data_IF_872443782991
#
_entry.id   IF_872443782991
#
_cell.length_a   1.000
_cell.length_b   1.000
_cell.length_c   1.000
_cell.angle_alpha   90.00
_cell.angle_beta   90.00
_cell.angle_gamma   90.00
#
_symmetry.space_group_name_H-M   'P 1'
#
loop_
_entity.id
_entity.type
_entity.pdbx_description
1 polymer ?
#
# COMPACT_ATOMS: atom_id res chain seq x y z
N UNK A 1 1.97 -20.97 7.56
CA UNK A 1 2.26 -19.90 7.50
C UNK A 1 2.29 -19.34 8.88
N UNK A 2 3.03 -19.05 9.33
CA UNK A 2 2.92 -18.41 10.96
C UNK A 2 2.89 -16.39 10.43
N UNK A 3 2.51 -15.84 11.77
CA UNK A 3 2.25 -14.20 11.56
C UNK A 3 3.82 -13.87 11.14
N UNK A 4 4.77 -14.53 11.87
CA UNK A 4 6.37 -14.03 11.47
C UNK A 4 6.32 -14.29 10.27
N UNK A 5 6.04 -15.19 9.68
CA UNK A 5 6.62 -15.89 8.30
C UNK A 5 5.99 -14.67 7.39
N UNK A 6 4.66 -14.43 7.50
CA UNK A 6 3.89 -13.54 6.50
C UNK A 6 4.37 -12.32 6.82
N UNK A 7 4.52 -11.93 8.35
CA UNK A 7 5.62 -10.42 7.99
C UNK A 7 6.98 -10.26 7.37
N UNK A 8 7.69 -11.24 7.38
CA UNK A 8 9.12 -11.45 6.53
C UNK A 8 8.15 -11.51 4.75
N UNK A 9 7.97 -12.39 4.33
CA UNK A 9 7.45 -12.62 3.46
C UNK A 9 6.82 -10.57 2.34
N UNK A 10 6.07 -10.32 3.38
CA UNK A 10 5.25 -8.63 2.96
C UNK A 10 6.87 -7.69 2.63
N UNK A 11 7.74 -7.86 3.92
CA UNK A 11 8.90 -6.85 3.96
C UNK A 11 9.79 -7.31 2.88
N UNK A 12 10.38 -8.72 2.36
CA UNK A 12 11.03 -9.34 1.64
C UNK A 12 10.26 -8.91 0.03
N UNK A 13 9.25 -8.56 -0.21
CA UNK A 13 8.08 -8.35 -1.11
C UNK A 13 8.33 -7.18 -1.30
N UNK A 14 8.38 -6.30 -0.54
CA UNK A 14 8.43 -4.88 -0.61
C UNK A 14 9.49 -4.38 -0.51
N UNK A 15 10.76 -4.80 -0.63
CA UNK A 15 11.98 -4.39 -0.82
C UNK A 15 12.23 -4.77 -2.33
N UNK A 16 12.16 -6.31 -2.62
CA UNK A 16 12.42 -6.38 -3.62
C UNK A 16 11.61 -5.56 -4.87
N UNK A 17 10.58 -4.60 -4.97
CA UNK A 17 9.77 -4.33 -5.80
C UNK A 17 10.36 -2.73 -5.55
N UNK A 18 10.68 -2.46 -4.60
CA UNK A 18 11.35 -0.70 -4.09
C UNK A 18 12.42 -1.31 -5.32
N UNK A 19 13.17 -2.07 -5.20
CA UNK A 19 14.72 -2.18 -5.49
C UNK A 19 14.56 -2.49 -7.11
N UNK A 20 13.49 -2.59 -7.81
CA UNK A 20 12.94 -2.58 -9.16
C UNK A 20 13.22 -4.72 -9.50
N UNK A 21 12.80 -4.95 -8.69
CA UNK A 21 12.83 -6.85 -8.84
C UNK A 21 11.63 -7.22 -8.82
N UNK A 22 10.33 -7.00 -9.83
CA UNK A 22 9.09 -7.21 -9.83
C UNK A 22 8.67 -8.63 -9.65
N UNK A 23 9.74 -9.63 -10.60
CA UNK A 23 9.54 -11.17 -10.56
C UNK A 23 9.72 -11.92 -8.93
N UNK A 24 11.09 -11.29 -8.33
CA UNK A 24 11.02 -11.48 -6.99
C UNK A 24 9.98 -10.97 -5.99
N UNK A 25 9.46 -10.09 -6.55
CA UNK A 25 8.15 -9.64 -5.54
C UNK A 25 6.90 -9.67 -5.54
N UNK A 26 6.91 -10.55 -7.08
CA UNK A 26 5.00 -11.22 -7.46
C UNK A 26 5.54 -12.68 -6.87
N UNK A 27 6.53 -13.21 -7.01
CA UNK A 27 6.41 -14.67 -6.51
C UNK A 27 6.23 -14.83 -4.72
N UNK A 28 6.94 -13.45 -4.29
CA UNK A 28 6.66 -13.83 -2.67
C UNK A 28 5.24 -13.21 -2.47
N UNK A 29 4.51 -12.45 -3.05
CA UNK A 29 2.91 -12.09 -2.89
C UNK A 29 1.91 -13.26 -3.65
N UNK A 30 2.42 -13.86 -4.47
CA UNK A 30 1.91 -15.07 -4.94
C UNK A 30 2.22 -16.26 -3.88
N UNK A 31 3.02 -16.07 -2.99
CA UNK A 31 3.18 -17.12 -2.12
C UNK A 31 2.31 -16.57 -0.81
N UNK A 32 2.33 -15.53 -0.54
CA UNK A 32 1.44 -15.16 0.01
C UNK A 32 -0.05 -14.89 0.30
N UNK A 33 -0.27 -14.78 -0.84
CA UNK A 33 -1.91 -15.39 -1.45
C UNK A 33 -2.34 -17.25 -1.76
N UNK A 34 -1.40 -17.47 -2.28
CA UNK A 34 -1.84 -18.85 -1.80
C UNK A 34 -1.87 -19.47 -0.10
N UNK A 35 -1.38 -19.12 0.60
CA UNK A 35 -1.16 -19.61 2.15
C UNK A 35 -1.79 -18.52 2.96
N UNK A 36 -2.70 -17.74 2.61
CA UNK A 36 -3.35 -17.13 3.35
C UNK A 36 -5.22 -17.65 3.15
N UNK A 37 -5.89 -16.86 4.30
CA UNK A 37 -7.22 -17.17 4.45
C UNK A 37 -7.42 -15.51 4.21
N UNK A 38 -8.40 -15.26 4.43
CA UNK A 38 -9.47 -14.19 4.59
C UNK A 38 -8.88 -12.64 5.05
N UNK A 39 -8.83 -13.37 6.91
CA UNK A 39 -8.36 -13.10 7.70
C UNK A 39 -6.54 -12.60 7.81
N UNK A 40 -6.01 -13.60 7.17
CA UNK A 40 -4.68 -13.17 7.32
C UNK A 40 -4.39 -12.27 5.78
N UNK A 41 -5.13 -12.78 5.17
CA UNK A 41 -4.80 -11.44 4.27
C UNK A 41 -5.44 -10.03 4.24
N UNK A 42 -5.91 -9.64 4.88
CA UNK A 42 -6.31 -8.65 5.80
C UNK A 42 -5.32 -8.13 6.84
N UNK A 43 -4.39 -9.07 7.44
CA UNK A 43 -3.57 -8.69 8.01
C UNK A 43 -2.27 -8.14 7.03
N UNK A 44 -2.43 -9.18 5.88
CA UNK A 44 -1.05 -8.52 5.03
C UNK A 44 -1.52 -7.04 4.33
N UNK A 45 -2.86 -7.21 3.81
CA UNK A 45 -2.84 -5.11 3.62
C UNK A 45 -2.69 -4.49 4.70
N UNK A 46 -3.16 -4.51 6.01
CA UNK A 46 -2.31 -3.86 6.93
C UNK A 46 -1.11 -3.67 6.86
N UNK A 47 -0.45 -4.74 6.98
CA UNK A 47 1.11 -4.60 6.48
C UNK A 47 1.70 -3.52 5.86
N UNK A 48 1.55 -4.09 4.79
CA UNK A 48 1.40 -3.68 3.25
C UNK A 48 1.31 -1.65 3.62
N UNK A 49 0.30 -1.66 3.75
CA UNK A 49 -0.47 0.22 4.50
C UNK A 49 0.51 0.97 5.01
N UNK A 50 0.90 -0.16 5.71
CA UNK A 50 1.62 0.35 7.49
C UNK A 50 3.04 1.21 6.92
N UNK A 51 3.45 0.41 5.86
CA UNK A 51 4.86 0.55 4.83
C UNK A 51 5.22 2.47 4.78
N UNK A 52 3.94 2.56 4.45
CA UNK A 52 3.39 4.23 3.54
C UNK A 52 3.59 4.95 4.89
N UNK A 53 3.42 4.79 6.03
CA UNK A 53 3.58 5.71 6.84
C UNK A 53 4.99 6.29 7.34
N UNK A 54 5.82 5.52 6.87
CA UNK A 54 6.93 5.77 6.65
C UNK A 54 7.83 6.38 5.60
N UNK A 55 7.48 6.19 3.98
CA UNK A 55 6.89 6.88 3.33
C UNK A 55 6.26 8.56 3.28
N UNK A 56 5.48 8.66 3.70
CA UNK A 56 4.67 10.52 4.03
C UNK A 56 5.23 11.63 4.03
N UNK A 57 6.57 11.06 5.48
CA UNK A 57 6.91 12.19 5.56
C UNK A 57 8.21 12.72 4.53
N UNK A 58 9.11 11.86 4.33
CA UNK A 58 10.03 12.38 2.67
C UNK A 58 8.62 13.20 1.95
N UNK A 59 7.56 12.34 1.16
CA UNK A 59 7.14 12.71 0.16
C UNK A 59 5.99 13.90 0.43
N UNK A 60 5.92 14.40 1.92
CA UNK A 60 5.63 15.68 1.74
C UNK A 60 6.41 16.54 2.38
N UNK A 61 7.39 16.61 2.67
CA UNK A 61 8.53 17.06 3.13
C UNK A 61 8.11 17.40 4.42
N UNK A 62 7.39 16.76 5.57
CA UNK A 62 7.18 16.82 6.60
C UNK A 62 5.86 17.25 6.69
N UNK A 63 5.17 18.17 5.57
CA UNK A 63 3.70 18.76 5.67
C UNK A 63 2.91 17.43 5.69
N UNK A 64 2.81 16.91 6.92
CA UNK A 64 2.23 15.95 7.10
C UNK A 64 0.90 16.14 7.55
N UNK A 65 -0.31 15.79 7.57
CA UNK A 65 -1.56 16.12 8.78
C UNK A 65 -1.27 15.97 10.27
N UNK A 66 -1.58 17.15 11.11
CA UNK A 66 -1.28 16.96 12.19
C UNK A 66 -2.67 16.04 12.84
N UNK A 67 -2.60 15.29 13.46
CA UNK A 67 -3.89 14.66 14.06
C UNK A 67 -4.40 15.26 15.46
N UNK A 68 -3.29 16.11 16.26
CA UNK A 68 -3.32 16.88 17.60
C UNK A 68 -3.84 17.93 17.37
N UNK A 69 -4.15 18.50 15.95
CA UNK A 69 -4.75 19.89 15.03
C UNK A 69 -6.49 19.00 14.61
N UNK A 70 -6.79 18.19 14.86
CA UNK A 70 -7.96 17.77 14.27
C UNK A 70 -7.93 17.28 12.48
N UNK A 71 -6.63 17.07 12.15
CA UNK A 71 -6.35 17.32 10.36
C UNK A 71 -6.03 16.01 10.11
N UNK A 72 -6.46 15.38 8.48
CA UNK A 72 -6.65 13.96 8.71
C UNK A 72 -6.11 13.85 7.12
N UNK A 73 -5.69 12.98 6.58
CA UNK A 73 -5.77 12.23 5.24
C UNK A 73 -6.75 12.43 4.82
N UNK A 74 -6.40 12.94 3.40
CA UNK A 74 -7.77 12.88 2.14
C UNK A 74 -7.20 12.21 1.10
N UNK A 75 -8.27 11.98 0.37
CA UNK A 75 -7.86 10.89 -1.54
C UNK A 75 -6.88 11.88 -1.42
N UNK A 76 -7.31 12.96 -1.97
CA UNK A 76 -6.24 14.62 -2.85
C UNK A 76 -5.03 14.57 -2.18
N UNK A 77 -4.89 14.47 -1.15
CA UNK A 77 -3.12 14.40 -1.08
C UNK A 77 -2.32 13.45 -1.37
N UNK A 78 -2.78 12.14 -1.33
CA UNK A 78 -2.19 11.06 -2.37
C UNK A 78 -2.18 10.94 -3.52
N UNK A 79 -3.16 11.82 -3.95
CA UNK A 79 -3.41 11.58 -5.71
C UNK A 79 -2.73 11.77 -6.55
N UNK A 80 -1.93 13.05 -5.89
CA UNK A 80 -0.70 13.51 -6.90
C UNK A 80 0.27 12.80 -7.28
N UNK A 81 0.99 11.81 -5.75
CA UNK A 81 2.14 10.83 -5.62
C UNK A 81 1.53 9.79 -6.43
N UNK A 82 0.48 9.14 -6.48
CA UNK A 82 -0.09 8.18 -7.07
C UNK A 82 -0.39 8.16 -8.40
N UNK A 83 -0.71 9.34 -9.18
CA UNK A 83 -0.53 9.64 -10.39
C UNK A 83 1.08 9.43 -10.91
N UNK A 84 2.00 10.02 -10.40
CA UNK A 84 3.28 9.51 -10.98
C UNK A 84 3.63 8.13 -10.56
N UNK A 85 3.66 7.49 -9.66
CA UNK A 85 3.16 5.74 -9.60
C UNK A 85 2.79 5.34 -10.89
N UNK A 86 1.59 5.25 -10.90
CA UNK A 86 0.83 4.75 -12.31
C UNK A 86 0.90 5.94 -13.56
N UNK A 87 1.78 6.30 -13.62
CA UNK A 87 2.31 7.61 -15.17
C UNK A 87 1.82 6.20 -16.33
N UNK A 88 0.94 6.29 -16.97
CA UNK A 88 0.38 5.97 -18.09
C UNK A 88 -0.41 4.61 -18.00
N UNK A 89 -0.87 4.68 -16.92
CA UNK A 89 -1.82 3.57 -16.49
C UNK A 89 -3.51 4.02 -16.77
N UNK A 90 -4.59 3.59 -17.52
CA UNK A 90 -5.26 3.58 -16.98
C UNK A 90 -6.58 3.34 -16.23
N UNK A 91 -7.34 4.36 -15.28
CA UNK A 91 -8.15 4.47 -14.41
C UNK A 91 -8.63 3.29 -14.22
N UNK A 92 -8.87 2.50 -13.21
CA UNK A 92 -9.60 0.84 -13.01
C UNK A 92 -10.03 1.02 -11.53
N UNK A 93 -11.20 0.31 -10.91
CA UNK A 93 -11.86 0.14 -10.02
C UNK A 93 -10.26 -0.27 -8.56
N UNK A 94 -9.73 -1.27 -8.69
CA UNK A 94 -8.80 -1.83 -7.69
C UNK A 94 -7.85 -0.43 -7.44
N UNK A 95 -7.77 0.88 -8.59
CA UNK A 95 -6.85 2.02 -7.77
C UNK A 95 -7.29 2.85 -7.04
N UNK A 96 -9.02 2.96 -6.74
CA UNK A 96 -9.84 3.44 -6.16
C UNK A 96 -9.70 3.09 -4.58
N UNK A 97 -10.20 1.29 -5.03
CA UNK A 97 -9.47 0.57 -3.25
C UNK A 97 -8.23 0.76 -2.96
N UNK A 98 -7.17 1.02 -3.61
CA UNK A 98 -5.94 0.63 -3.17
C UNK A 98 -6.13 2.85 -2.39
N UNK A 99 -5.92 3.23 -3.33
CA UNK A 99 -5.69 4.57 -2.42
C UNK A 99 -6.75 5.14 -1.76
N UNK A 100 -7.81 4.40 -1.30
CA UNK A 100 -8.99 4.69 0.52
C UNK A 100 -8.27 3.80 0.90
N UNK A 101 -7.70 2.56 1.13
CA UNK A 101 -7.17 1.66 1.84
C UNK A 101 -6.03 2.53 2.35
N UNK A 102 -5.29 2.60 1.90
CA UNK A 102 -3.93 3.91 2.02
C UNK A 102 -4.21 4.84 3.36
N UNK A 103 -5.15 5.52 2.78
CA UNK A 103 -5.34 7.14 3.25
C UNK A 103 -6.22 6.43 4.85
N UNK A 104 -6.80 5.40 5.23
CA UNK A 104 -7.67 4.65 5.77
C UNK A 104 -6.57 4.19 6.62
N UNK A 105 -5.32 3.33 5.90
CA UNK A 105 -4.08 3.06 7.05
C UNK A 105 -3.31 4.01 7.82
N UNK A 106 -3.26 5.90 7.11
CA UNK A 106 -2.72 6.87 7.27
C UNK A 106 -3.48 7.19 8.59
N UNK A 107 -4.69 7.30 8.43
CA UNK A 107 -5.49 7.15 9.25
C UNK A 107 -6.07 6.57 10.42
N UNK A 108 -5.44 5.55 10.88
CA UNK A 108 -5.42 4.49 11.57
C UNK A 108 -7.35 4.07 11.79
N UNK A 109 -7.64 4.60 10.55
CA UNK A 109 -9.01 4.17 10.60
C UNK A 109 -9.68 2.28 10.13
N UNK A 110 -9.63 1.76 11.22
CA UNK A 110 -9.54 0.60 11.40
C UNK A 110 -11.26 -0.19 10.90
N UNK A 111 -11.63 0.41 10.68
CA UNK A 111 -13.48 0.71 10.56
C UNK A 111 -13.72 0.69 8.86
N UNK A 112 -13.03 1.79 8.13
CA UNK A 112 -13.18 1.85 6.97
C UNK A 112 -11.91 0.82 6.04
N UNK A 113 -10.92 0.62 7.04
CA UNK A 113 -9.93 -0.72 6.30
C UNK A 113 -10.54 -1.85 6.48
N UNK A 114 -11.38 -2.02 7.24
CA UNK A 114 -12.23 -3.27 6.96
C UNK A 114 -13.43 -3.43 6.07
N UNK A 115 -14.23 -1.89 6.16
CA UNK A 115 -15.15 -2.11 5.34
C UNK A 115 -14.63 -2.08 3.95
N UNK A 116 -13.50 -1.69 3.32
CA UNK A 116 -12.99 -1.53 2.02
C UNK A 116 -12.89 -3.10 1.54
N UNK A 117 -12.46 -3.55 2.81
CA UNK A 117 -11.53 -4.92 2.45
C UNK A 117 -12.82 -6.03 2.46
N UNK A 118 -13.77 -5.84 3.25
CA UNK A 118 -15.29 -6.84 2.92
C UNK A 118 -15.25 -6.68 1.57
N UNK A 119 -15.87 -5.05 1.49
CA UNK A 119 -16.54 -5.00 0.04
C UNK A 119 -15.76 -5.64 -1.28
N UNK A 120 -14.32 -5.66 -1.44
CA UNK A 120 -13.51 -6.27 -2.37
C UNK A 120 -13.41 -7.87 -2.47
N UNK A 121 -14.04 -8.65 -0.98
CA UNK A 121 -14.24 -9.76 -0.86
C UNK A 121 -15.29 -9.83 -1.64
N UNK A 122 -16.45 -8.98 -1.34
CA UNK A 122 -18.29 -9.97 -1.85
C UNK A 122 -17.58 -9.50 -3.55
N UNK A 123 -16.62 -9.09 -4.42
CA UNK A 123 -16.95 -8.85 -5.55
C UNK A 123 -16.35 -10.01 -5.93
N UNK A 124 -16.98 -11.04 -7.20
CA UNK A 124 -16.72 -12.55 -7.87
C UNK A 124 -15.55 -12.41 -8.83
N UNK A 125 -14.85 -13.31 -9.07
CA UNK A 125 -13.31 -13.17 -9.82
C UNK A 125 -12.37 -12.64 -9.26
N UNK A 126 -11.33 -12.13 -10.19
CA UNK A 126 -10.35 -11.89 -9.95
C UNK A 126 -10.13 -10.08 -9.26
N UNK A 127 -10.90 -9.88 -8.53
CA UNK A 127 -11.18 -8.00 -8.26
C UNK A 127 -10.30 -8.26 -6.96
N UNK A 128 -10.59 -9.10 -6.13
CA UNK A 128 -9.93 -8.94 -5.01
C UNK A 128 -8.23 -8.83 -4.89
N UNK A 129 -7.56 -9.84 -6.02
CA UNK A 129 -6.58 -10.02 -5.95
C UNK A 129 -5.86 -8.89 -7.01
N UNK A 130 -6.64 -8.24 -7.28
CA UNK A 130 -6.05 -6.99 -8.32
C UNK A 130 -6.23 -5.67 -7.79
N UNK A 131 -7.24 -5.41 -6.20
CA UNK A 131 -7.17 -4.62 -5.23
C UNK A 131 -6.21 -5.02 -4.42
N UNK A 132 -5.77 -6.47 -4.06
CA UNK A 132 -4.18 -6.56 -3.04
C UNK A 132 -2.91 -6.13 -3.81
N UNK A 133 -2.92 -6.65 -5.24
CA UNK A 133 -1.70 -6.36 -5.99
C UNK A 133 -1.49 -5.18 -6.22
N UNK A 134 -2.82 -4.13 -6.65
CA UNK A 134 -2.63 -2.77 -6.77
C UNK A 134 -2.23 -1.99 -5.29
N UNK A 135 -3.15 -2.51 -4.41
CA UNK A 135 -2.09 -2.13 -2.90
C UNK A 135 -1.23 -1.89 -2.47
N UNK A 136 -0.16 -3.28 -3.80
CA UNK A 136 1.13 -3.21 -3.28
C UNK A 136 2.15 -2.22 -3.71
N UNK A 137 1.65 -2.59 -5.27
CA UNK A 137 2.15 -1.60 -6.29
C UNK A 137 2.44 -0.27 -6.10
N UNK A 138 1.29 0.50 -5.45
CA UNK A 138 1.16 1.42 -4.99
C UNK A 138 2.15 1.66 -3.92
N UNK A 139 1.96 1.10 -2.80
CA UNK A 139 3.11 0.73 -1.30
C UNK A 139 4.47 0.87 -2.08
N UNK A 140 4.75 -0.01 -2.86
CA UNK A 140 6.22 -0.04 -3.48
C UNK A 140 6.58 1.50 -3.89
N UNK A 141 5.64 1.64 -4.66
CA UNK A 141 6.02 3.07 -5.80
C UNK A 141 6.11 4.12 -4.58
N UNK A 142 5.48 4.21 -3.90
CA UNK A 142 5.25 5.57 -2.79
C UNK A 142 6.67 5.21 -1.72
N UNK A 143 6.95 4.59 -1.70
CA UNK A 143 8.34 4.06 -0.59
C UNK A 143 9.55 4.32 -1.66
N UNK A 144 9.54 4.10 -2.52
CA UNK A 144 10.44 3.90 -3.77
C UNK A 144 11.02 5.84 -4.31
N UNK A 145 9.99 6.44 -4.41
CA UNK A 145 9.69 7.58 -4.40
C UNK A 145 10.50 8.35 -3.58
N UNK A 146 9.71 7.85 -2.17
CA UNK A 146 10.00 8.44 -0.77
C UNK A 146 11.48 8.60 -0.56
N UNK A 147 12.14 7.51 -0.81
CA UNK A 147 13.90 7.31 -1.02
C UNK A 147 14.68 7.68 -1.80
N UNK A 148 14.10 8.04 -3.03
CA UNK A 148 14.74 8.61 -3.99
C UNK A 148 14.66 10.45 -3.55
N UNK A 149 13.32 10.62 -2.92
CA UNK A 149 13.81 12.37 -2.29
C UNK A 149 15.15 12.06 -1.14
N UNK A 150 14.65 11.33 -0.27
CA UNK A 150 15.57 10.99 0.61
C UNK A 150 17.16 11.53 0.58
N UNK A 151 17.69 10.46 -0.74
CA UNK A 151 18.82 10.74 -1.40
C UNK A 151 18.90 12.38 -2.24
N UNK A 152 18.17 12.20 -2.99
CA UNK A 152 18.24 13.95 -3.14
C UNK A 152 18.43 14.98 -2.24
N UNK A 153 18.02 15.14 -0.94
CA UNK A 153 17.46 16.08 -0.37
C UNK A 153 18.79 16.28 0.71
N UNK A 154 19.76 15.00 0.78
CA UNK A 154 21.19 14.86 0.79
C UNK A 154 22.63 15.34 0.32
N UNK A 155 22.06 15.96 -0.76
CA UNK A 155 23.09 16.45 -1.60
C UNK A 155 23.06 17.90 -1.24
#
# INVERSE_FOLDING_TARGET
MSHEEAGRLVHEALEAAIDGDPDTAGDLIARLGRDSDADRMYGVCNAVGAAVLRAVGPLFNGRTPDPAKGQAWYVMHLAPPLHRVRRGVRREPWHLFSERFLVACLNADNANKQALYGAALEVPGEHFARCVAQLFADTAGLCAMALRRQREGRR
#
